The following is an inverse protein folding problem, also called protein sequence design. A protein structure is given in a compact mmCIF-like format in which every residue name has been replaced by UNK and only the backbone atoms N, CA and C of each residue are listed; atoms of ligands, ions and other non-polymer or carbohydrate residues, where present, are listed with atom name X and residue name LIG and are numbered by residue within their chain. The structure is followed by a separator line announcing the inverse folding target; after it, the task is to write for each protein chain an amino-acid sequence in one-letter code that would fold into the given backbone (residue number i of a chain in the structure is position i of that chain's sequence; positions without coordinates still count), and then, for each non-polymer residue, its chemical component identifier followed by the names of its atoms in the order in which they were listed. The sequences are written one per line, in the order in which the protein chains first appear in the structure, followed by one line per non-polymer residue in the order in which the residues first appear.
data_IF_329254463566
#
_entry.id   IF_329254463566
#
_cell.length_a   1.000
_cell.length_b   1.000
_cell.length_c   1.000
_cell.angle_alpha   90.00
_cell.angle_beta   90.00
_cell.angle_gamma   90.00
#
_symmetry.space_group_name_H-M   'P 1'
#
loop_
_entity.id
_entity.type
_entity.pdbx_description
1 polymer ?
#
# COMPACT_ATOMS: atom_id res chain seq x y z
N UNK A 1 -0.68 4.93 -25.38
CA UNK A 1 -0.96 3.68 -25.92
C UNK A 1 -0.76 2.49 -24.85
N UNK A 2 0.02 2.66 -23.74
CA UNK A 2 0.39 1.89 -23.20
C UNK A 2 -0.03 2.17 -21.70
N UNK A 3 -0.73 3.10 -21.69
CA UNK A 3 -1.49 3.13 -20.39
C UNK A 3 -2.84 3.35 -20.75
N UNK A 4 -3.40 3.46 -21.60
CA UNK A 4 -4.60 3.46 -22.04
C UNK A 4 -4.85 2.15 -21.82
N UNK A 5 -3.77 0.63 -22.53
CA UNK A 5 -4.19 -0.62 -22.48
C UNK A 5 -3.70 -1.35 -20.64
N UNK A 6 -3.46 -0.60 -19.68
CA UNK A 6 -3.54 -1.05 -18.31
C UNK A 6 -4.63 -0.38 -17.55
N UNK A 7 -5.07 0.75 -18.29
CA UNK A 7 -6.59 1.11 -17.45
C UNK A 7 -7.69 0.35 -18.06
N UNK A 8 -7.74 -0.26 -19.12
CA UNK A 8 -8.68 -1.09 -19.85
C UNK A 8 -8.52 -2.32 -19.17
N UNK A 9 -7.68 -3.14 -18.91
CA UNK A 9 -7.56 -4.09 -18.29
C UNK A 9 -7.81 -4.17 -16.65
N UNK A 10 -7.57 -3.05 -16.17
CA UNK A 10 -8.34 -2.67 -15.14
C UNK A 10 -9.53 -2.44 -15.00
N UNK A 11 -10.29 -1.71 -15.95
CA UNK A 11 -11.70 -1.95 -16.30
C UNK A 11 -12.10 -2.78 -15.98
N UNK A 12 -11.81 -3.89 -17.30
CA UNK A 12 -12.04 -5.35 -17.23
C UNK A 12 -12.40 -6.19 -16.19
N UNK A 13 -11.32 -6.03 -15.38
CA UNK A 13 -11.29 -7.02 -14.18
C UNK A 13 -12.43 -6.47 -13.47
N UNK A 14 -12.97 -4.83 -13.06
CA UNK A 14 -13.67 -4.68 -12.19
C UNK A 14 -15.03 -4.82 -12.66
N UNK A 15 -15.09 -4.77 -13.68
CA UNK A 15 -16.67 -5.47 -14.59
C UNK A 15 -17.00 -6.81 -14.76
N UNK A 16 -15.97 -7.55 -14.56
CA UNK A 16 -15.86 -8.76 -14.49
C UNK A 16 -16.10 -9.28 -13.19
N UNK A 17 -15.83 -8.29 -12.46
CA UNK A 17 -16.36 -8.48 -10.74
C UNK A 17 -17.12 -8.53 -9.96
N UNK A 18 -18.17 -7.42 -10.97
CA UNK A 18 -19.38 -6.94 -10.89
C UNK A 18 -19.78 -5.94 -10.91
N UNK A 19 -19.04 -4.78 -10.84
CA UNK A 19 -19.06 -3.58 -10.71
C UNK A 19 -18.93 -3.09 -12.25
N UNK A 20 -19.78 -1.63 -11.59
CA UNK A 20 -20.22 -0.65 -12.55
C UNK A 20 -18.69 0.31 -12.92
N UNK A 21 -18.36 0.05 -13.95
CA UNK A 21 -17.08 1.51 -14.26
C UNK A 21 -17.38 2.22 -15.19
N UNK A 22 -16.88 3.59 -15.24
CA UNK A 22 -17.67 4.49 -16.17
C UNK A 22 -16.09 5.31 -16.53
N UNK A 23 -16.21 5.85 -17.30
CA UNK A 23 -14.48 6.26 -18.15
C UNK A 23 -14.61 7.51 -17.64
N UNK A 24 -13.46 8.19 -17.26
CA UNK A 24 -13.59 9.55 -17.18
C UNK A 24 -12.89 10.49 -18.56
N UNK A 25 -13.66 11.11 -19.37
CA UNK A 25 -12.92 11.47 -20.62
C UNK A 25 -11.72 12.52 -20.12
N UNK A 26 -10.80 12.63 -20.77
CA UNK A 26 -9.68 12.90 -20.67
C UNK A 26 -10.01 14.51 -21.16
N UNK A 27 -9.39 15.79 -20.33
CA UNK A 27 -9.69 16.87 -20.32
C UNK A 27 -8.41 17.89 -20.84
N UNK A 28 -8.84 19.16 -20.62
CA UNK A 28 -7.55 19.64 -21.33
C UNK A 28 -6.59 20.03 -19.54
N UNK A 29 -7.33 19.19 -18.61
CA UNK A 29 -6.32 19.23 -16.81
C UNK A 29 -6.36 17.64 -16.64
N UNK A 30 -5.48 17.23 -15.91
CA UNK A 30 -5.25 16.36 -15.37
C UNK A 30 -6.63 15.60 -14.40
N UNK A 31 -7.17 14.43 -15.59
CA UNK A 31 -8.31 14.02 -14.92
C UNK A 31 -8.11 12.15 -13.93
N UNK A 32 -8.50 11.66 -12.87
CA UNK A 32 -8.57 10.09 -13.05
C UNK A 32 -9.20 9.59 -13.82
N UNK A 33 -8.78 7.98 -14.26
CA UNK A 33 -9.04 7.35 -15.31
C UNK A 33 -10.68 6.79 -15.40
N UNK A 34 -11.03 6.67 -14.46
CA UNK A 34 -12.56 5.91 -14.31
C UNK A 34 -12.95 6.01 -12.73
N UNK A 35 -14.48 6.19 -13.17
CA UNK A 35 -15.24 6.04 -11.65
C UNK A 35 -15.99 4.66 -11.52
N UNK A 36 -15.78 3.60 -10.26
CA UNK A 36 -16.93 2.88 -10.16
C UNK A 36 -17.68 3.66 -9.45
N UNK A 37 -18.72 3.00 -9.94
CA UNK A 37 -20.55 3.71 -9.30
C UNK A 37 -20.83 2.62 -8.47
N UNK A 38 -21.39 2.64 -7.20
CA UNK A 38 -21.75 1.68 -5.97
C UNK A 38 -22.97 2.28 -6.08
N UNK A 39 -23.90 1.46 -4.65
CA UNK A 39 -25.05 2.19 -4.30
C UNK A 39 -24.30 2.81 -3.09
N UNK A 40 -23.45 2.23 -2.57
CA UNK A 40 -22.83 3.14 -0.70
C UNK A 40 -21.82 3.48 -1.41
N UNK A 41 -21.99 4.16 -2.45
CA UNK A 41 -20.84 5.69 -2.86
C UNK A 41 -19.78 5.06 -3.78
N UNK A 42 -19.56 6.17 -4.75
CA UNK A 42 -18.33 6.18 -6.08
C UNK A 42 -17.27 6.08 -5.71
N UNK A 43 -16.32 5.90 -6.32
CA UNK A 43 -14.72 5.83 -6.18
C UNK A 43 -14.20 6.04 -7.41
N UNK A 44 -13.16 7.69 -7.29
CA UNK A 44 -12.24 7.83 -8.44
C UNK A 44 -11.23 7.18 -8.02
N UNK A 45 -10.90 6.55 -9.49
CA UNK A 45 -9.90 6.05 -9.31
C UNK A 45 -8.84 6.19 -10.37
N UNK A 46 -7.28 6.33 -9.87
CA UNK A 46 -6.16 6.40 -10.68
C UNK A 46 -5.15 5.42 -10.80
N UNK A 47 -5.16 4.85 -12.16
CA UNK A 47 -4.05 3.69 -12.80
C UNK A 47 -2.61 4.61 -13.06
N UNK A 48 -1.58 3.64 -12.40
CA UNK A 48 -0.41 4.09 -12.58
C UNK A 48 0.10 2.26 -12.79
N UNK A 49 0.73 2.42 -13.40
CA UNK A 49 1.69 1.53 -14.07
C UNK A 49 3.29 1.48 -14.06
N UNK A 50 4.33 0.85 -13.51
CA UNK A 50 5.69 1.03 -13.78
C UNK A 50 6.22 -0.44 -14.50
N UNK A 51 6.77 -0.25 -15.75
CA UNK A 51 7.81 -0.85 -16.19
C UNK A 51 9.25 -1.11 -15.79
N UNK A 52 9.89 -2.44 -15.77
CA UNK A 52 11.79 -2.38 -15.72
C UNK A 52 11.93 -0.99 -16.65
N UNK A 53 12.56 -0.08 -16.17
CA UNK A 53 13.43 0.81 -16.86
C UNK A 53 14.96 0.13 -17.07
N UNK A 54 15.37 0.52 -17.99
CA UNK A 54 17.01 -0.03 -18.57
C UNK A 54 17.76 0.14 -17.21
N UNK A 55 17.88 1.20 -16.48
CA UNK A 55 18.47 2.14 -15.47
C UNK A 55 18.58 1.24 -14.18
N UNK A 56 17.31 0.74 -14.14
CA UNK A 56 17.06 -0.31 -12.90
C UNK A 56 17.36 -1.90 -13.45
N UNK A 57 17.13 -2.38 -14.85
CA UNK A 57 17.86 -3.67 -15.41
C UNK A 57 19.13 -3.77 -14.95
N UNK A 58 20.09 -2.21 -15.49
CA UNK A 58 21.39 -2.22 -15.24
C UNK A 58 22.08 -1.98 -13.88
N UNK A 59 21.15 -1.85 -12.90
CA UNK A 59 21.68 -1.54 -11.06
C UNK A 59 21.14 -3.18 -10.46
N UNK A 60 20.31 -4.27 -11.05
CA UNK A 60 20.48 -5.30 -11.09
C UNK A 60 21.42 -6.18 -11.46
N UNK A 61 22.12 -5.86 -12.45
CA UNK A 61 22.95 -6.58 -12.72
C UNK A 61 24.20 -6.05 -12.09
N UNK A 62 24.40 -5.16 -11.36
CA UNK A 62 25.47 -4.56 -10.38
C UNK A 62 26.06 -5.76 -9.16
N UNK A 63 27.35 -5.94 -8.94
CA UNK A 63 27.80 -6.95 -7.73
C UNK A 63 27.25 -6.49 -7.18
N UNK A 64 27.21 -4.57 -6.78
CA UNK A 64 27.21 -3.90 -5.52
C UNK A 64 25.47 -4.01 -4.64
N UNK A 65 24.52 -4.85 -5.55
CA UNK A 65 23.14 -4.75 -5.69
C UNK A 65 22.46 -3.35 -5.63
N UNK A 66 21.27 -3.16 -5.91
CA UNK A 66 20.40 -2.33 -6.35
C UNK A 66 20.18 -1.55 -4.82
N UNK A 67 20.42 -0.63 -4.09
CA UNK A 67 19.87 0.41 -3.42
C UNK A 67 18.81 -0.01 -3.26
N UNK A 68 18.22 -0.36 -1.81
CA UNK A 68 16.21 -0.31 -1.79
C UNK A 68 15.83 0.55 -2.17
N UNK A 69 16.16 1.84 -1.03
CA UNK A 69 15.99 3.15 -1.31
C UNK A 69 15.61 4.04 -2.15
N UNK A 70 16.51 3.37 -3.88
CA UNK A 70 16.65 4.02 -5.07
C UNK A 70 14.87 3.59 -5.54
N UNK A 71 14.35 2.44 -5.62
CA UNK A 71 12.99 1.42 -5.84
C UNK A 71 11.97 2.36 -5.10
N UNK A 72 12.00 2.55 -3.76
CA UNK A 72 11.21 3.35 -2.55
C UNK A 72 10.80 4.31 -3.49
N UNK A 73 11.25 5.43 -3.75
CA UNK A 73 11.57 6.30 -4.03
C UNK A 73 10.69 6.69 -5.31
N UNK A 74 10.64 6.05 -6.23
CA UNK A 74 10.14 5.89 -7.41
C UNK A 74 8.61 5.43 -7.25
N UNK A 75 8.72 4.11 -6.74
CA UNK A 75 6.83 4.03 -6.44
C UNK A 75 6.16 5.20 -5.80
N UNK A 76 6.67 5.42 -4.83
CA UNK A 76 5.83 6.68 -3.78
C UNK A 76 5.95 7.54 -4.83
N UNK A 77 6.68 8.26 -5.56
CA UNK A 77 6.34 9.13 -6.38
C UNK A 77 5.56 9.21 -7.16
N UNK A 78 5.40 7.97 -7.82
CA UNK A 78 4.64 7.35 -8.93
C UNK A 78 2.50 7.29 -7.92
N UNK A 79 3.10 6.62 -6.86
CA UNK A 79 1.42 7.28 -5.85
C UNK A 79 0.93 8.44 -5.42
N UNK A 80 1.82 8.85 -5.36
CA UNK A 80 1.61 10.73 -4.83
C UNK A 80 1.36 11.33 -5.72
N UNK A 81 1.90 11.71 -7.20
CA UNK A 81 1.23 12.31 -8.19
C UNK A 81 0.14 11.69 -9.02
N UNK A 82 -0.04 10.06 -8.76
CA UNK A 82 -1.98 10.15 -9.15
C UNK A 82 -3.01 10.44 -7.88
N UNK A 83 -2.27 10.44 -6.64
CA UNK A 83 -3.14 11.22 -5.43
C UNK A 83 -3.42 12.28 -6.02
N UNK A 84 -2.47 13.32 -6.42
CA UNK A 84 -2.62 14.43 -6.32
C UNK A 84 -3.13 15.11 -7.94
N UNK A 85 -3.55 13.85 -8.79
CA UNK A 85 -4.46 14.32 -10.20
C UNK A 85 -5.82 13.65 -9.33
N UNK A 86 -5.94 12.79 -8.98
CA UNK A 86 -6.81 12.89 -7.79
C UNK A 86 -7.76 13.88 -7.03
N UNK A 87 -6.79 14.17 -6.71
CA UNK A 87 -6.88 15.55 -5.46
C UNK A 87 -7.50 16.80 -6.11
N UNK A 88 -6.56 16.85 -7.31
CA UNK A 88 -6.51 18.64 -7.87
C UNK A 88 -8.00 18.28 -8.89
N UNK A 89 -8.71 17.28 -8.79
CA UNK A 89 -9.68 16.92 -10.01
C UNK A 89 -11.10 17.70 -9.54
N UNK A 90 -11.53 18.52 -10.41
CA UNK A 90 -12.91 19.78 -9.78
C UNK A 90 -14.03 19.24 -9.45
N UNK A 91 -14.21 17.91 -9.91
CA UNK A 91 -15.15 17.45 -9.31
C UNK A 91 -14.91 16.08 -8.66
N UNK A 92 -14.00 16.23 -8.42
CA UNK A 92 -13.88 15.31 -6.94
C UNK A 92 -14.93 15.14 -5.71
N UNK A 93 -15.36 16.25 -5.15
CA UNK A 93 -16.36 15.77 -4.47
C UNK A 93 -17.91 15.31 -4.78
N UNK A 94 -17.66 15.20 -6.47
CA UNK A 94 -18.40 14.60 -6.70
C UNK A 94 -18.76 12.79 -6.54
N UNK A 95 -17.67 12.19 -5.93
CA UNK A 95 -17.61 10.81 -5.64
C UNK A 95 -17.27 10.73 -3.61
N UNK A 96 -17.57 9.58 -3.34
CA UNK A 96 -17.29 9.48 -1.68
C UNK A 96 -15.92 9.05 -1.22
N UNK A 97 -15.40 8.39 -2.24
CA UNK A 97 -13.86 7.72 -2.05
C UNK A 97 -12.94 8.11 -3.25
N UNK A 98 -11.77 7.36 -3.21
CA UNK A 98 -10.51 7.81 -3.68
C UNK A 98 -9.36 6.55 -3.61
N UNK A 99 -8.93 6.06 -4.75
CA UNK A 99 -8.27 5.08 -4.87
C UNK A 99 -7.16 5.15 -5.83
N UNK A 100 -6.00 4.74 -5.52
CA UNK A 100 -4.96 4.56 -6.68
C UNK A 100 -4.71 2.79 -7.04
N UNK A 101 -4.85 2.51 -8.36
CA UNK A 101 -4.24 1.62 -8.77
C UNK A 101 -3.24 1.32 -9.57
N UNK A 102 -1.83 0.48 -8.59
CA UNK A 102 -0.71 0.33 -9.04
C UNK A 102 -0.04 -0.66 -9.55
N UNK A 103 -0.02 -0.65 -10.33
CA UNK A 103 0.60 -2.26 -11.38
C UNK A 103 1.86 -2.35 -11.65
N UNK A 104 2.53 -3.35 -10.90
CA UNK A 104 3.73 -3.65 -11.05
C UNK A 104 4.41 -4.52 -12.21
N UNK A 105 4.98 -4.30 -13.35
CA UNK A 105 5.33 -5.57 -14.43
C UNK A 105 6.74 -6.11 -13.78
N UNK A 106 6.71 -7.57 -13.78
CA UNK A 106 8.25 -8.30 -13.56
C UNK A 106 9.72 -7.07 -13.94
N UNK A 107 10.60 -6.97 -13.30
CA UNK A 107 11.81 -6.73 -13.32
C UNK A 107 12.43 -7.58 -12.76
N UNK A 108 13.29 -8.14 -14.72
CA UNK A 108 14.19 -9.04 -14.41
C UNK A 108 13.69 -10.54 -13.57
N UNK A 109 13.14 -10.62 -13.62
CA UNK A 109 12.49 -11.95 -12.80
C UNK A 109 12.39 -11.46 -10.77
N UNK A 110 12.64 -10.20 -10.87
CA UNK A 110 12.03 -10.23 -9.23
C UNK A 110 10.40 -9.10 -9.13
N UNK A 111 9.85 -9.76 -8.43
CA UNK A 111 8.70 -8.70 -8.40
C UNK A 111 9.45 -7.99 -7.62
N UNK A 112 8.86 -6.44 -7.90
CA UNK A 112 9.61 -5.02 -7.54
C UNK A 112 8.77 -4.92 -6.12
N UNK A 113 7.36 -5.47 -6.04
CA UNK A 113 6.76 -5.52 -4.51
C UNK A 113 6.22 -6.74 -4.40
N UNK A 114 7.49 -7.35 -3.83
CA UNK A 114 7.29 -8.50 -2.34
C UNK A 114 6.27 -7.49 -1.29
N UNK A 115 5.43 -8.77 -1.16
CA UNK A 115 4.37 -7.81 0.48
C UNK A 115 4.88 -7.12 1.34
N UNK A 116 6.35 -7.82 1.59
CA UNK A 116 6.98 -6.80 3.21
C UNK A 116 7.50 -5.09 2.40
N UNK A 117 7.52 -5.17 1.28
CA UNK A 117 8.01 -4.21 0.59
C UNK A 117 6.81 -3.32 0.36
N UNK A 118 5.60 -3.50 -0.22
CA UNK A 118 5.01 -2.46 -0.38
C UNK A 118 4.13 -2.21 1.11
N UNK A 119 4.37 -3.07 1.72
CA UNK A 119 3.44 -2.82 2.86
C UNK A 119 4.83 -1.81 3.72
N UNK A 120 5.82 -2.11 3.40
CA UNK A 120 6.89 -1.35 4.06
C UNK A 120 6.62 0.43 3.75
N UNK A 121 6.38 0.27 2.49
CA UNK A 121 5.62 1.86 1.27
C UNK A 121 4.79 2.51 1.72
N UNK A 122 3.59 1.79 2.26
CA UNK A 122 1.58 2.11 2.62
C UNK A 122 2.31 2.13 4.29
N UNK A 123 2.38 1.35 4.51
CA UNK A 123 1.92 1.62 5.65
C UNK A 123 3.14 1.47 6.78
N UNK A 124 4.71 1.79 6.45
CA UNK A 124 5.85 1.79 7.38
C UNK A 124 6.27 0.79 8.13
N UNK A 125 5.75 -0.55 7.83
CA UNK A 125 6.24 -1.73 8.47
C UNK A 125 7.67 -1.69 8.92
N UNK A 126 7.47 -2.77 9.99
CA UNK A 126 8.93 -3.39 10.78
C UNK A 126 8.57 -4.56 10.89
N UNK A 127 9.77 -5.43 11.23
CA UNK A 127 9.90 -7.05 11.36
C UNK A 127 9.77 -6.59 12.86
N UNK A 128 8.65 -7.44 13.96
CA UNK A 128 9.27 -6.81 15.53
C UNK A 128 9.58 -8.38 16.02
N UNK A 129 10.33 -8.63 16.67
CA UNK A 129 10.10 -9.38 18.20
C UNK A 129 10.05 -9.36 19.07
N UNK A 130 8.42 -9.77 19.73
CA UNK A 130 8.13 -9.44 20.91
C UNK A 130 8.41 -10.74 22.10
N UNK A 131 8.94 -10.57 23.13
CA UNK A 131 8.43 -11.25 24.01
C UNK A 131 7.53 -11.35 25.51
N UNK A 132 6.64 -12.14 26.00
CA UNK A 132 6.77 -12.03 27.46
C UNK A 132 7.26 -13.08 28.39
N UNK A 133 7.96 -13.31 29.27
CA UNK A 133 8.74 -13.96 29.75
C UNK A 133 8.73 -14.21 30.99
N UNK A 134 7.63 -14.07 31.52
CA UNK A 134 6.83 -14.65 32.27
C UNK A 134 5.68 -15.61 31.82
N UNK A 135 5.40 -15.24 30.69
CA UNK A 135 4.32 -16.88 29.91
C UNK A 135 5.45 -17.64 29.34
N UNK A 136 6.78 -17.15 28.73
CA UNK A 136 7.43 -17.67 27.85
C UNK A 136 6.85 -17.78 26.50
N UNK A 137 6.06 -16.69 26.20
CA UNK A 137 5.30 -16.67 24.87
C UNK A 137 6.50 -15.45 23.68
N UNK A 138 6.56 -15.80 22.50
CA UNK A 138 7.58 -15.65 21.36
C UNK A 138 6.50 -15.07 20.49
N UNK A 139 6.82 -13.67 20.35
CA UNK A 139 6.20 -13.22 19.03
C UNK A 139 7.06 -12.80 18.00
N UNK A 140 6.84 -13.22 16.52
CA UNK A 140 7.51 -12.59 15.19
C UNK A 140 6.58 -11.98 14.26
N UNK A 141 6.13 -10.69 14.18
CA UNK A 141 5.32 -10.27 13.64
C UNK A 141 5.43 -8.81 12.83
N UNK A 142 5.45 -8.56 12.04
CA UNK A 142 5.00 -7.23 11.75
C UNK A 142 4.50 -6.22 12.25
N UNK A 143 5.13 -4.75 12.26
CA UNK A 143 3.93 -3.68 12.83
C UNK A 143 3.78 -2.29 11.99
N UNK A 144 2.61 -2.48 11.67
CA UNK A 144 2.81 -1.11 11.05
C UNK A 144 2.28 0.07 11.87
N UNK A 145 2.70 0.39 10.92
CA UNK A 145 3.02 2.64 11.06
C UNK A 145 4.40 2.53 12.10
N UNK A 146 5.48 1.83 11.88
CA UNK A 146 6.67 2.18 12.75
C UNK A 146 6.79 3.11 12.52
N UNK A 147 7.07 3.12 11.09
CA UNK A 147 8.09 4.46 10.45
C UNK A 147 7.15 5.68 9.24
N UNK A 148 7.67 6.25 9.01
CA UNK A 148 6.41 7.47 8.16
C UNK A 148 6.53 6.44 6.66
N UNK A 149 5.08 6.70 5.91
CA UNK A 149 5.28 6.00 5.22
C UNK A 149 3.93 6.66 4.24
N UNK A 150 3.67 6.44 3.00
CA UNK A 150 2.67 6.60 2.03
C UNK A 150 1.59 7.52 3.47
N UNK A 151 0.52 6.56 4.12
CA UNK A 151 -0.66 6.64 4.68
C UNK A 151 -0.44 7.05 6.06
N UNK A 152 0.36 7.23 6.33
CA UNK A 152 1.05 8.22 8.23
C UNK A 152 1.75 9.52 7.67
N UNK A 153 1.93 9.82 6.43
CA UNK A 153 2.74 10.67 5.78
C UNK A 153 2.04 12.04 6.30
N UNK A 154 2.66 13.06 7.14
CA UNK A 154 2.27 14.22 7.31
C UNK A 154 1.85 15.26 5.84
N UNK A 155 2.63 15.05 4.84
CA UNK A 155 2.57 15.56 3.78
C UNK A 155 1.00 15.30 2.65
N UNK A 156 0.38 14.82 3.23
CA UNK A 156 -0.68 14.85 1.78
C UNK A 156 -1.15 13.32 1.33
N UNK A 157 -1.21 12.40 1.78
CA UNK A 157 -2.26 11.05 1.46
C UNK A 157 -3.10 10.59 2.43
N UNK A 158 -3.58 11.44 3.26
CA UNK A 158 -4.58 10.96 4.27
C UNK A 158 -5.87 11.04 4.15
N UNK A 159 -6.34 11.48 2.92
CA UNK A 159 -7.46 11.50 2.15
C UNK A 159 -7.56 10.39 1.24
N UNK A 160 -6.59 9.74 0.76
CA UNK A 160 -6.34 8.64 -0.22
C UNK A 160 -7.39 7.06 0.84
N UNK A 161 -7.93 6.67 0.67
CA UNK A 161 -9.18 5.94 1.23
C UNK A 161 -8.00 4.09 0.89
N UNK A 162 -7.51 4.33 0.28
CA UNK A 162 -6.99 2.57 -0.34
C UNK A 162 -5.88 3.10 -1.37
N UNK A 163 -4.76 2.50 -1.76
CA UNK A 163 -4.08 1.82 -3.18
C UNK A 163 -4.34 0.18 -3.23
N UNK A 164 -4.55 -0.30 -4.50
CA UNK A 164 -4.34 -1.41 -4.70
C UNK A 164 -3.01 -1.81 -5.59
N UNK A 165 -2.24 -3.00 -5.02
CA UNK A 165 -1.07 -3.48 -5.44
C UNK A 165 -1.81 -4.62 -6.17
N UNK A 166 -1.23 -4.58 -7.59
CA UNK A 166 -1.68 -5.55 -8.77
C UNK A 166 -0.36 -6.13 -9.25
N UNK A 167 0.38 -7.04 -8.87
CA UNK A 167 1.55 -7.47 -9.89
C UNK A 167 0.96 -8.88 -10.60
N UNK A 168 2.46 -9.67 -11.36
CA UNK A 168 1.51 -10.88 -11.71
C UNK A 168 0.73 -12.26 -10.66
N UNK A 169 1.08 -12.02 -9.64
CA UNK A 169 1.06 -12.75 -8.48
C UNK A 169 -0.61 -12.71 -8.13
N UNK A 170 -0.60 -11.39 -7.83
CA UNK A 170 -1.79 -11.25 -6.78
C UNK A 170 -2.05 -9.56 -7.15
N UNK A 171 -3.49 -9.69 -6.49
CA UNK A 171 -4.28 -8.31 -6.49
C UNK A 171 -4.59 -8.28 -5.30
N UNK A 172 -4.16 -6.88 -4.49
CA UNK A 172 -4.30 -6.61 -3.14
C UNK A 172 -5.12 -5.28 -2.99
N UNK A 173 -6.25 -5.14 -2.36
CA UNK A 173 -6.35 -3.97 -1.63
C UNK A 173 -5.98 -3.20 -0.35
N UNK A 174 -5.15 -2.54 -0.13
CA UNK A 174 -4.27 -1.79 1.10
C UNK A 174 -5.31 -0.83 1.37
N UNK A 175 -5.94 -0.73 2.64
CA UNK A 175 -6.75 0.28 3.27
C UNK A 175 -6.11 1.07 3.79
N UNK A 176 -6.52 2.93 3.90
CA UNK A 176 -5.67 3.38 4.71
C UNK A 176 -6.53 3.65 5.79
N UNK A 177 -6.13 3.20 7.05
CA UNK A 177 -6.81 3.56 8.29
C UNK A 177 -6.94 5.21 8.80
N UNK A 178 -6.01 6.33 8.15
CA UNK A 178 -6.03 7.05 8.54
C UNK A 178 -6.80 8.30 7.24
N UNK A 179 -7.05 7.61 6.37
CA UNK A 179 -8.81 8.33 5.84
C UNK A 179 -9.77 8.56 6.68
N UNK A 180 -10.03 9.41 6.32
CA UNK A 180 -11.46 9.88 7.05
C UNK A 180 -12.59 9.45 6.72
N UNK A 181 -12.75 8.74 6.06
CA UNK A 181 -13.54 7.30 5.50
C UNK A 181 -13.66 5.97 5.58
N UNK A 182 -12.20 6.06 6.23
CA UNK A 182 -12.02 4.11 6.73
C UNK A 182 -13.38 3.25 7.26
N UNK A 183 -13.57 4.30 7.89
CA UNK A 183 -14.72 3.00 8.47
C UNK A 183 -15.85 3.09 7.77
N UNK A 184 -16.63 3.48 6.84
CA UNK A 184 -17.12 3.54 5.71
C UNK A 184 -16.43 2.74 4.46
N UNK A 185 -15.37 3.44 3.86
CA UNK A 185 -14.74 2.61 3.02
C UNK A 185 -14.65 1.30 2.91
N UNK A 186 -14.15 0.85 4.35
CA UNK A 186 -13.83 -1.10 4.60
C UNK A 186 -15.02 -1.89 4.45
N UNK A 187 -16.34 -1.15 4.57
CA UNK A 187 -17.88 -1.79 4.32
C UNK A 187 -18.38 -1.64 2.73
N UNK A 188 -17.50 -1.02 2.31
CA UNK A 188 -18.48 -0.44 0.65
C UNK A 188 -18.64 -2.14 0.11
N UNK A 189 -18.85 -1.79 -1.03
CA UNK A 189 -19.25 -2.73 -2.14
C UNK A 189 -17.87 -3.14 -2.62
N UNK A 190 -17.29 -2.57 -3.00
CA UNK A 190 -15.65 -2.50 -3.56
C UNK A 190 -14.73 -3.53 -2.62
N UNK A 191 -14.86 -2.98 -1.54
CA UNK A 191 -13.87 -4.01 -0.47
C UNK A 191 -14.52 -4.86 -0.40
N UNK A 192 -15.90 -5.02 -0.05
CA UNK A 192 -16.97 -6.90 -0.36
C UNK A 192 -16.02 -7.46 -1.42
N UNK A 193 -15.87 -6.89 -2.70
CA UNK A 193 -15.53 -7.50 -3.79
C UNK A 193 -14.24 -8.00 -3.87
N UNK A 194 -13.31 -7.01 -3.36
CA UNK A 194 -12.13 -7.48 -3.19
C UNK A 194 -11.83 -8.41 -1.86
N UNK A 195 -12.84 -8.87 -0.63
CA UNK A 195 -12.41 -10.09 0.15
C UNK A 195 -12.48 -11.13 -0.15
N UNK A 196 -14.27 -11.13 -1.38
CA UNK A 196 -14.03 -12.50 -2.31
C UNK A 196 -13.29 -13.05 -3.00
N UNK A 197 -13.36 -11.87 -4.10
CA UNK A 197 -12.36 -12.07 -5.52
C UNK A 197 -10.51 -12.43 -5.31
N UNK A 198 -9.75 -11.28 -4.47
CA UNK A 198 -8.85 -11.15 -4.22
C UNK A 198 -8.25 -10.96 -2.92
N UNK A 199 -7.48 -10.14 -2.19
CA UNK A 199 -6.97 -9.89 -0.88
C UNK A 199 -7.17 -8.21 -0.59
N UNK A 200 -7.56 -8.32 0.66
CA UNK A 200 -7.80 -6.58 1.52
C UNK A 200 -6.75 -6.65 2.63
N UNK A 201 -5.86 -5.61 2.66
CA UNK A 201 -5.18 -5.62 3.88
C UNK A 201 -5.53 -4.27 4.82
N UNK A 202 -6.37 -5.02 5.76
CA UNK A 202 -6.83 -3.94 6.67
C UNK A 202 -5.85 -4.49 7.94
N UNK A 203 -4.68 -3.11 8.58
CA UNK A 203 -4.42 -3.58 9.42
C UNK A 203 -4.98 -3.57 10.81
N UNK A 204 -6.42 -2.67 11.03
CA UNK A 204 -7.19 -2.72 12.04
C UNK A 204 -7.69 -4.60 12.34
N UNK A 205 -8.13 -5.08 11.19
CA UNK A 205 -8.92 -6.30 10.95
C UNK A 205 -7.54 -7.39 11.42
N UNK A 206 -6.11 -7.46 10.78
CA UNK A 206 -4.68 -8.11 11.19
C UNK A 206 -4.14 -7.87 13.04
N UNK A 207 -4.82 -6.72 13.03
CA UNK A 207 -4.16 -6.63 14.60
C UNK A 207 -5.12 -7.48 15.69
N UNK A 208 -6.40 -7.45 15.54
CA UNK A 208 -7.56 -8.31 15.93
C UNK A 208 -7.87 -9.39 15.65
N UNK A 209 -7.25 -9.69 14.79
CA UNK A 209 -7.04 -11.43 14.66
C UNK A 209 -5.22 -11.95 14.85
N UNK A 210 -5.06 -10.63 15.86
CA UNK A 210 -3.34 -11.20 16.51
C UNK A 210 -2.36 -11.58 15.12
N UNK A 211 -2.07 -10.66 14.08
CA UNK A 211 -1.48 -11.09 13.10
C UNK A 211 -0.24 -10.20 13.45
N UNK A 212 -0.47 -8.75 13.39
CA UNK A 212 0.51 -7.80 13.46
C UNK A 212 0.38 -7.39 14.81
N UNK A 213 0.67 -5.96 14.65
CA UNK A 213 1.15 -5.27 15.96
C UNK A 213 0.86 -4.02 14.95
N UNK A 214 0.59 -2.72 15.53
CA UNK A 214 0.33 -1.30 15.13
C UNK A 214 0.45 -0.64 16.17
N UNK A 215 1.32 0.51 15.62
CA UNK A 215 1.70 1.93 15.97
C UNK A 215 1.17 3.06 16.05
N UNK A 216 0.17 2.56 16.72
CA UNK A 216 -0.89 4.14 16.41
C UNK A 216 -0.61 4.79 17.70
N UNK A 217 0.40 6.09 17.63
CA UNK A 217 0.64 6.96 18.96
C UNK A 217 0.98 7.99 18.06
N UNK A 218 1.33 8.89 19.28
CA UNK A 218 1.83 10.10 18.59
C UNK A 218 3.27 10.27 18.79
N UNK A 219 4.20 9.27 18.80
CA UNK A 219 5.87 9.23 19.03
C UNK A 219 6.67 9.69 17.31
N UNK A 220 6.66 10.55 17.79
CA UNK A 220 7.80 10.66 16.50
C UNK A 220 8.32 9.39 15.28
N UNK A 221 8.12 9.37 14.50
CA UNK A 221 8.67 8.19 13.64
C UNK A 221 10.06 8.01 13.87
N UNK A 222 10.50 9.31 13.91
CA UNK A 222 12.35 8.78 14.33
C UNK A 222 12.74 8.30 15.47
N UNK A 223 11.82 8.56 17.19
CA UNK A 223 12.09 8.16 18.22
C UNK A 223 11.70 6.88 18.30
N UNK A 224 12.29 5.54 17.28
CA UNK A 224 12.26 4.14 17.62
C UNK A 224 12.41 3.71 19.03
N UNK A 225 13.02 4.56 20.01
CA UNK A 225 12.83 3.84 21.43
C UNK A 225 11.70 4.33 22.13
N UNK A 226 10.82 5.22 21.88
CA UNK A 226 9.41 6.03 22.22
C UNK A 226 8.33 4.57 21.06
N UNK A 227 8.63 4.51 20.08
CA UNK A 227 7.78 3.64 19.20
C UNK A 227 7.64 2.44 20.20
N UNK A 228 9.03 1.91 20.55
CA UNK A 228 9.57 0.48 21.25
C UNK A 228 8.67 0.75 22.39
N UNK A 229 8.86 1.55 23.26
CA UNK A 229 8.00 1.82 24.67
C UNK A 229 6.85 1.84 24.43
N UNK A 230 6.17 2.48 23.64
CA UNK A 230 4.88 2.23 23.56
C UNK A 230 4.31 0.93 22.93
N UNK A 231 4.75 0.43 21.98
CA UNK A 231 4.25 -0.91 21.98
C UNK A 231 4.47 -2.27 23.12
N UNK A 232 5.46 -2.18 23.99
CA UNK A 232 5.55 -2.68 25.07
C UNK A 232 4.70 -2.61 26.10
N UNK A 233 3.82 -1.40 26.10
CA UNK A 233 2.58 -0.89 26.71
C UNK A 233 1.29 -1.73 26.60
N UNK A 234 1.44 -1.21 25.34
CA UNK A 234 -0.06 -1.50 24.29
C UNK A 234 -0.10 -3.29 24.60
N UNK A 235 0.52 -3.82 23.95
CA UNK A 235 0.54 -5.55 23.94
C UNK A 235 1.35 -6.01 25.37
N UNK A 236 1.50 -5.58 26.07
CA UNK A 236 2.13 -5.93 27.55
C UNK A 236 3.02 -7.60 27.09
N UNK A 237 4.49 -6.45 26.58
CA UNK A 237 5.47 -7.16 26.09
C UNK A 237 6.41 -6.72 27.07
N UNK A 238 7.55 -7.45 27.65
CA UNK A 238 8.84 -7.35 28.55
C UNK A 238 9.97 -6.74 27.29
N UNK A 239 10.09 -7.21 26.21
CA UNK A 239 10.82 -6.66 25.17
C UNK A 239 10.91 -7.14 24.02
N UNK A 240 10.55 -5.78 22.76
CA UNK A 240 10.59 -5.78 21.83
C UNK A 240 12.09 -5.50 20.84
N UNK A 241 12.24 -6.20 20.38
CA UNK A 241 13.49 -5.85 19.32
C UNK A 241 13.15 -6.09 17.87
N UNK A 242 13.82 -4.76 17.00
CA UNK A 242 13.62 -4.83 15.81
C UNK A 242 14.47 -5.36 15.10
N UNK A 243 13.85 -6.62 14.34
CA UNK A 243 14.38 -7.56 13.30
C UNK A 243 15.14 -6.75 12.34
N UNK A 244 16.43 -6.92 11.45
CA UNK A 244 16.84 -5.97 10.34
C UNK A 244 16.96 -7.36 10.14
N UNK A 245 16.39 -7.08 8.05
CA UNK A 245 16.78 -8.52 7.47
C UNK A 245 18.06 -7.82 6.95
N UNK A 246 19.24 -8.75 7.07
CA UNK A 246 20.17 -9.03 6.19
C UNK A 246 20.03 -8.81 4.84
N UNK A 247 19.35 -8.13 3.79
CA UNK A 247 19.32 -8.66 2.38
C UNK A 247 20.14 -9.68 1.78
N UNK A 248 19.65 -10.67 1.32
CA UNK A 248 20.14 -11.84 1.06
C UNK A 248 20.53 -11.68 -0.62
N UNK A 249 22.23 -11.58 -0.67
CA UNK A 249 22.34 -11.34 -1.84
C UNK A 249 22.16 -12.59 -2.39
N UNK A 250 21.15 -12.68 -3.55
CA UNK A 250 21.05 -14.19 -4.45
C UNK A 250 21.79 -13.86 -5.19
N UNK A 251 22.67 -15.25 -5.63
CA UNK A 251 23.21 -15.39 -6.44
C UNK A 251 22.44 -14.96 -8.07
N UNK A 252 22.76 -14.36 -9.26
CA UNK A 252 21.99 -14.12 -9.91
C UNK A 252 23.16 -15.24 -11.15
N UNK A 253 22.49 -16.64 -11.35
CA UNK A 253 23.03 -17.65 -12.45
C UNK A 253 23.04 -17.04 -13.67
#
# INVERSE_FOLDING_TARGET
MKDDHDKEFVISILRNSGLQVQPIPKATHQTPDFRVMMPDGDVLVEVKSKDDDQQLRNLLKSPKGTPLSYKVSLIETCIRDAWRQIHDFPNRDEANFTLVWFITRKVGGITVLTNSFAMGLLYGTELLEGRKVGRKEFYRKECFFFRESIFFSKKKCKDLDGVVLHDVQSIKLCLNPYSPRYSVFKHTTLTNVFRVKFAVVDPEEMEAAGECFIAYCSVDREDKNGIVRYLKSKYDLDTVKIIRFVPFNYPVD
#
